data_IF_881602161013
#
_entry.id   IF_881602161013
#
_cell.length_a   1.000
_cell.length_b   1.000
_cell.length_c   1.000
_cell.angle_alpha   90.00
_cell.angle_beta   90.00
_cell.angle_gamma   90.00
#
_symmetry.space_group_name_H-M   'P 1'
#
loop_
_entity.id
_entity.type
_entity.pdbx_description
1 polymer ?
#
# COMPACT_ATOMS: atom_id res chain seq x y z
N UNK A 1 16.39 13.92 -29.26
CA UNK A 1 15.78 13.66 -28.04
C UNK A 1 15.10 14.48 -27.27
N UNK A 2 13.61 13.91 -27.16
CA UNK A 2 13.01 14.66 -26.51
C UNK A 2 12.88 14.13 -24.95
N UNK A 3 13.16 15.23 -24.18
CA UNK A 3 12.71 14.90 -22.64
C UNK A 3 11.74 14.86 -21.79
N UNK A 4 10.73 14.04 -21.96
CA UNK A 4 10.07 13.66 -21.39
C UNK A 4 9.69 14.72 -19.67
N UNK A 5 9.11 15.52 -20.26
CA UNK A 5 8.82 16.38 -18.35
C UNK A 5 8.00 15.57 -17.52
N UNK A 6 8.24 15.71 -16.34
CA UNK A 6 7.80 15.35 -15.24
C UNK A 6 6.12 16.14 -14.66
N UNK A 7 4.81 15.69 -15.98
CA UNK A 7 4.17 16.37 -15.96
C UNK A 7 2.93 15.44 -15.17
N UNK A 8 2.59 15.56 -14.17
CA UNK A 8 1.07 14.59 -13.96
C UNK A 8 1.60 13.70 -13.06
N UNK A 9 1.21 13.51 -11.73
CA UNK A 9 0.82 12.28 -11.07
C UNK A 9 -0.40 11.63 -11.21
N UNK A 10 -0.13 10.79 -12.34
CA UNK A 10 -1.00 10.07 -13.14
C UNK A 10 -1.92 9.04 -12.23
N UNK A 11 -3.20 9.56 -11.92
CA UNK A 11 -4.03 8.40 -11.53
C UNK A 11 -3.61 7.09 -11.30
N UNK A 12 -3.29 6.41 -10.37
CA UNK A 12 -2.98 4.94 -9.95
C UNK A 12 -3.67 4.31 -11.36
N UNK A 13 -3.21 3.20 -11.98
CA UNK A 13 -3.45 2.38 -12.96
C UNK A 13 -4.60 1.71 -12.57
N UNK A 14 -5.71 1.11 -13.30
CA UNK A 14 -6.74 0.11 -12.79
C UNK A 14 -5.38 -1.41 -12.69
N UNK A 15 -6.08 -2.47 -11.53
CA UNK A 15 -4.83 -2.73 -10.88
C UNK A 15 -4.49 -4.44 -12.46
N UNK A 16 -5.30 -4.27 -12.70
CA UNK A 16 -4.72 -5.36 -13.86
C UNK A 16 -4.08 -4.85 -15.20
N UNK A 17 -3.62 -3.57 -14.52
CA UNK A 17 -2.78 -3.27 -15.47
C UNK A 17 -1.33 -2.54 -14.81
N UNK A 18 -1.61 -3.09 -13.60
CA UNK A 18 -0.36 -2.54 -12.27
C UNK A 18 1.12 -3.19 -12.80
N UNK A 19 2.24 -2.72 -13.06
CA UNK A 19 3.33 -3.03 -13.39
C UNK A 19 4.39 -3.44 -12.15
N UNK A 20 4.03 -2.47 -11.04
CA UNK A 20 4.41 -2.12 -9.87
C UNK A 20 3.42 -2.79 -8.09
N UNK A 21 3.67 -3.94 -8.14
CA UNK A 21 3.21 -4.33 -6.61
C UNK A 21 4.24 -4.10 -5.08
N UNK A 22 3.27 -3.07 -4.55
CA UNK A 22 4.36 -3.09 -3.07
C UNK A 22 3.77 -3.95 -1.72
N UNK A 23 4.61 -4.80 -1.84
CA UNK A 23 3.90 -5.60 -0.09
C UNK A 23 4.55 -5.04 0.90
N UNK A 24 3.71 -4.43 1.58
CA UNK A 24 3.69 -3.47 2.83
C UNK A 24 3.38 -3.88 4.17
N UNK A 25 4.63 -4.64 4.86
CA UNK A 25 3.69 -4.65 6.62
C UNK A 25 2.92 -3.76 6.61
N UNK A 26 1.94 -4.00 7.64
CA UNK A 26 0.70 -3.58 8.33
C UNK A 26 1.07 -2.98 9.74
N UNK A 27 2.25 -2.78 9.61
CA UNK A 27 2.93 -1.96 11.02
C UNK A 27 3.11 -0.51 11.07
N UNK A 28 2.79 -0.19 12.48
CA UNK A 28 2.92 1.50 12.66
C UNK A 28 3.88 2.33 11.75
N UNK A 29 3.33 3.39 10.82
CA UNK A 29 3.98 4.18 10.04
C UNK A 29 3.84 3.52 8.53
N UNK A 30 3.02 2.46 8.40
CA UNK A 30 2.93 1.44 7.10
C UNK A 30 2.34 2.66 6.03
N UNK A 31 2.23 3.83 6.09
CA UNK A 31 1.46 4.42 4.84
C UNK A 31 2.36 5.22 4.42
N UNK A 32 3.54 5.65 4.60
CA UNK A 32 4.68 5.78 3.98
C UNK A 32 4.80 5.04 2.52
N UNK A 33 4.49 3.44 2.52
CA UNK A 33 4.73 2.91 1.64
C UNK A 33 3.42 3.24 0.83
N UNK A 34 1.93 3.74 1.12
CA UNK A 34 0.63 4.24 0.18
C UNK A 34 1.07 5.72 -0.50
N UNK A 35 2.09 6.25 0.17
CA UNK A 35 1.77 7.42 -0.44
C UNK A 35 3.26 7.44 -1.68
N UNK A 36 3.88 6.61 -1.82
CA UNK A 36 5.26 6.12 -2.92
C UNK A 36 4.68 6.04 -3.90
N UNK A 37 4.97 5.45 -4.99
CA UNK A 37 4.72 5.69 -6.57
C UNK A 37 4.38 4.15 -6.68
N UNK A 38 4.16 3.20 -6.44
CA UNK A 38 3.82 2.39 -6.44
C UNK A 38 2.11 1.67 -6.96
N UNK A 39 2.80 0.90 -8.24
CA UNK A 39 0.88 1.01 -8.92
C UNK A 39 -0.49 0.66 -8.05
N UNK A 40 0.28 -0.73 -7.09
CA UNK A 40 -0.73 -1.49 -5.90
C UNK A 40 0.02 -1.49 -4.94
N UNK A 41 -0.40 -0.56 -4.26
CA UNK A 41 -0.05 -1.64 -2.68
C UNK A 41 -0.82 -2.23 -1.95
N UNK A 42 -0.29 -3.58 -1.03
CA UNK A 42 -1.04 -4.37 -0.80
C UNK A 42 -0.28 -4.49 0.76
N UNK A 43 -1.02 -4.17 1.37
CA UNK A 43 -1.28 -4.25 3.35
C UNK A 43 -1.46 -5.48 3.53
N UNK A 44 -0.06 -6.21 4.26
CA UNK A 44 0.13 -7.49 4.67
C UNK A 44 0.25 -7.62 6.08
N UNK A 45 -1.04 -8.08 6.30
CA UNK A 45 -1.52 -8.74 7.70
C UNK A 45 -1.43 -10.02 7.73
N UNK A 46 -0.73 -11.04 7.09
CA UNK A 46 -0.58 -12.26 6.98
C UNK A 46 1.02 -12.82 7.28
N UNK A 47 1.40 -13.35 6.55
CA UNK A 47 2.67 -13.70 6.42
C UNK A 47 3.97 -12.25 6.77
N UNK A 48 3.57 -11.09 6.33
CA UNK A 48 4.43 -10.37 6.04
C UNK A 48 4.73 -9.47 7.65
N UNK A 49 3.85 -10.53 8.83
CA UNK A 49 3.91 -9.72 10.04
C UNK A 49 4.60 -10.82 11.08
N UNK A 50 5.67 -10.89 12.13
CA UNK A 50 5.58 -11.88 13.27
C UNK A 50 4.31 -12.05 13.75
N UNK A 51 3.91 -12.78 14.40
CA UNK A 51 2.99 -13.87 15.15
C UNK A 51 2.14 -12.64 16.12
N UNK A 52 3.12 -12.00 16.33
CA UNK A 52 2.88 -11.30 18.05
C UNK A 52 2.44 -10.08 17.40
N UNK A 53 2.87 -9.62 16.46
CA UNK A 53 2.49 -8.29 15.94
C UNK A 53 1.30 -8.24 15.31
N UNK A 54 0.52 -9.44 14.67
CA UNK A 54 -0.55 -9.85 14.05
C UNK A 54 -1.81 -9.03 14.60
N UNK A 55 -2.51 -9.15 15.77
CA UNK A 55 -3.14 -8.31 16.61
C UNK A 55 -3.15 -6.57 16.15
N UNK A 56 -2.22 -6.14 16.45
CA UNK A 56 -1.29 -4.70 16.58
C UNK A 56 -1.65 -4.16 14.78
N UNK A 57 -1.26 -5.41 14.37
CA UNK A 57 -1.09 -4.79 12.74
C UNK A 57 -2.41 -4.70 11.78
N UNK A 58 -3.28 -5.54 12.27
CA UNK A 58 -4.67 -5.73 11.82
C UNK A 58 -5.39 -4.78 12.51
N UNK A 59 -4.90 -4.25 13.35
CA UNK A 59 -6.11 -2.96 14.09
C UNK A 59 -6.01 -1.94 13.48
N UNK A 60 -4.42 -1.45 13.46
CA UNK A 60 -3.79 -0.54 12.61
C UNK A 60 -4.09 -0.43 11.15
N UNK A 61 -4.11 -1.44 10.71
CA UNK A 61 -4.82 -1.09 9.18
C UNK A 61 -6.24 -1.06 9.24
N UNK A 62 -7.08 -2.03 9.64
CA UNK A 62 -8.39 -1.41 9.75
C UNK A 62 -9.20 0.10 10.06
N UNK A 63 -8.21 0.41 11.27
CA UNK A 63 -8.87 2.06 11.64
C UNK A 63 -8.38 2.86 10.98
N UNK A 64 -7.26 2.70 10.11
CA UNK A 64 -7.03 3.29 8.77
C UNK A 64 -7.81 3.40 8.20
N UNK A 65 -8.25 2.17 7.34
CA UNK A 65 -8.80 2.01 6.20
C UNK A 65 -10.39 2.72 6.27
N UNK A 66 -10.94 2.77 8.19
CA UNK A 66 -12.21 2.85 8.55
C UNK A 66 -11.96 4.48 8.03
N UNK A 67 -11.25 5.34 8.30
CA UNK A 67 -10.46 6.80 8.31
C UNK A 67 -10.21 7.28 6.94
N UNK A 68 -10.29 6.29 5.82
CA UNK A 68 -10.95 6.73 4.40
C UNK A 68 -9.33 6.41 3.83
N UNK A 69 -8.83 5.57 4.24
CA UNK A 69 -7.56 5.24 3.73
C UNK A 69 -8.05 3.92 3.21
N UNK A 70 -7.42 3.55 1.44
CA UNK A 70 -7.51 2.58 0.42
C UNK A 70 -6.03 1.82 0.19
N UNK A 71 -6.71 1.06 0.25
CA UNK A 71 -5.18 -0.09 -0.12
C UNK A 71 -5.84 -1.43 -0.79
N UNK A 72 -5.01 -2.51 -1.11
CA UNK A 72 -5.33 -3.62 -1.34
C UNK A 72 -5.24 -4.57 -0.01
N UNK A 73 -5.50 -5.65 0.80
CA UNK A 73 -4.93 -6.25 2.07
C UNK A 73 -5.30 -7.62 1.75
N UNK A 74 -3.53 -8.01 2.00
CA UNK A 74 -3.59 -9.28 2.25
C UNK A 74 -4.15 -10.02 3.85
N UNK A 75 -4.73 -10.99 3.67
CA UNK A 75 -5.13 -11.71 5.00
C UNK A 75 -5.17 -12.91 4.94
#
# INVERSE_FOLDING_TARGET
MTVSHPAERTRRPHWSLARTWLLQPGLPGFTAGVDGDADVVVLDIEDGLPDAEKPIGRRAVAEWLHDGGSAWVRI
#
